data_IF_784935359288
#
_entry.id   IF_784935359288
#
_cell.length_a   1.000
_cell.length_b   1.000
_cell.length_c   1.000
_cell.angle_alpha   90.00
_cell.angle_beta   90.00
_cell.angle_gamma   90.00
#
_symmetry.space_group_name_H-M   'P 1'
#
loop_
_entity.id
_entity.type
_entity.pdbx_description
1 polymer ?
#
# COMPACT_ATOMS: atom_id res chain seq x y z
N UNK A 1 -26.02 3.59 9.57
CA UNK A 1 -25.35 3.57 9.98
C UNK A 1 -23.65 3.10 9.77
N UNK A 2 -22.57 4.49 10.04
CA UNK A 2 -21.49 3.97 9.49
C UNK A 2 -20.74 2.82 10.96
N UNK A 3 -20.43 1.91 10.40
CA UNK A 3 -20.23 0.71 11.50
C UNK A 3 -18.38 0.73 11.25
N UNK A 4 -17.97 -0.11 12.12
CA UNK A 4 -16.39 -0.34 12.05
C UNK A 4 -16.43 -1.72 11.47
N UNK A 5 -15.41 -2.13 10.80
CA UNK A 5 -14.88 -3.77 10.21
C UNK A 5 -13.38 -3.58 10.14
N UNK A 6 -12.52 -4.61 10.11
CA UNK A 6 -11.39 -5.04 10.04
C UNK A 6 -11.16 -5.57 8.62
N UNK A 7 -10.05 -5.64 7.92
CA UNK A 7 -9.65 -6.43 7.12
C UNK A 7 -9.63 -7.80 7.65
N UNK A 8 -10.30 -8.92 7.11
CA UNK A 8 -10.53 -10.44 7.77
C UNK A 8 -9.03 -11.38 7.32
N UNK A 9 -8.49 -10.79 6.27
CA UNK A 9 -7.68 -11.86 4.92
C UNK A 9 -6.78 -10.90 4.98
N UNK A 10 -5.57 -11.91 4.09
CA UNK A 10 -4.08 -11.00 4.31
C UNK A 10 -4.05 -9.90 3.52
N UNK A 11 -5.06 -10.14 2.45
CA UNK A 11 -4.86 -8.99 1.41
C UNK A 11 -6.41 -8.90 0.86
N UNK A 12 -7.13 -7.62 0.90
CA UNK A 12 -8.35 -7.38 0.19
C UNK A 12 -8.27 -6.71 -0.77
N UNK A 13 -8.93 -7.26 -2.06
CA UNK A 13 -8.56 -5.73 -3.11
C UNK A 13 -10.14 -5.10 -3.19
N UNK A 14 -9.86 -3.33 -3.53
CA UNK A 14 -10.90 -2.94 -3.31
C UNK A 14 -10.95 -2.72 -4.57
N UNK A 15 -12.10 -2.86 -4.59
CA UNK A 15 -12.95 -2.73 -6.09
C UNK A 15 -14.09 -1.06 -6.41
N UNK A 16 -13.63 -1.16 -7.45
CA UNK A 16 -14.65 0.23 -8.13
C UNK A 16 -16.22 0.51 -7.67
N UNK A 17 -16.68 -0.68 -7.54
CA UNK A 17 -17.96 -1.49 -7.48
C UNK A 17 -17.77 -3.16 -7.12
N UNK A 18 -18.99 -3.25 -6.77
CA UNK A 18 -19.37 -4.99 -6.38
C UNK A 18 -19.66 -5.67 -7.33
N UNK A 19 -19.83 -4.86 -9.05
CA UNK A 19 -19.89 -5.53 -10.15
C UNK A 19 -18.52 -5.33 -10.84
N UNK A 20 -17.43 -5.47 -10.59
CA UNK A 20 -16.41 -4.64 -11.24
C UNK A 20 -15.26 -6.03 -11.49
N UNK A 21 -15.58 -7.04 -10.96
CA UNK A 21 -14.62 -8.24 -10.66
C UNK A 21 -15.49 -8.99 -11.86
N UNK A 22 -14.90 -9.66 -12.72
CA UNK A 22 -15.00 -11.00 -13.70
C UNK A 22 -14.89 -11.93 -13.08
N UNK A 23 -15.62 -13.25 -13.62
CA UNK A 23 -15.61 -14.90 -13.38
C UNK A 23 -14.03 -15.10 -12.69
N UNK A 24 -12.79 -14.41 -13.80
CA UNK A 24 -11.72 -14.90 -13.38
C UNK A 24 -11.03 -14.09 -12.16
N UNK A 25 -11.73 -13.28 -11.73
CA UNK A 25 -11.47 -12.36 -10.04
C UNK A 25 -11.43 -13.19 -8.99
N UNK A 26 -12.65 -14.44 -9.19
CA UNK A 26 -13.42 -15.06 -7.98
C UNK A 26 -12.27 -15.52 -6.92
N UNK A 27 -10.88 -16.11 -7.45
CA UNK A 27 -9.83 -16.20 -6.38
C UNK A 27 -9.32 -14.67 -5.59
N UNK A 28 -9.58 -13.57 -6.27
CA UNK A 28 -9.69 -12.32 -5.40
C UNK A 28 -10.43 -12.02 -4.60
N UNK A 29 -11.80 -12.40 -4.49
CA UNK A 29 -13.13 -12.35 -3.77
C UNK A 29 -13.50 -13.07 -3.13
N UNK A 30 -13.08 -14.33 -3.22
CA UNK A 30 -13.06 -15.52 -1.79
C UNK A 30 -13.02 -15.04 -0.41
N UNK A 31 -13.54 -16.12 0.14
CA UNK A 31 -12.27 -16.33 1.43
C UNK A 31 -12.66 -17.96 1.94
N UNK A 32 -11.50 -18.23 1.87
CA UNK A 32 -10.28 -17.18 2.11
C UNK A 32 -9.98 -16.99 0.50
N UNK A 33 -9.10 -15.83 0.63
CA UNK A 33 -8.43 -15.37 -0.54
C UNK A 33 -7.44 -15.72 -0.96
N UNK A 34 -7.03 -16.07 -2.36
CA UNK A 34 -6.07 -16.97 -3.30
C UNK A 34 -5.33 -16.03 -3.98
N UNK A 35 -4.81 -15.06 -3.59
CA UNK A 35 -4.40 -13.98 -4.10
C UNK A 35 -2.78 -14.26 -5.27
N UNK A 36 -2.39 -15.43 -4.53
CA UNK A 36 -1.46 -15.67 -5.62
C UNK A 36 -2.30 -16.38 -6.69
N UNK A 37 -3.44 -17.46 -6.90
CA UNK A 37 -3.48 -18.27 -7.71
C UNK A 37 -4.65 -17.34 -8.63
N UNK A 38 -4.64 -16.03 -8.05
CA UNK A 38 -5.88 -14.90 -8.96
C UNK A 38 -4.53 -14.41 -9.61
N UNK A 39 -3.46 -14.03 -9.27
CA UNK A 39 -2.52 -13.10 -9.97
C UNK A 39 -1.81 -14.27 -10.99
N UNK A 40 -1.54 -15.21 -10.80
CA UNK A 40 -1.02 -16.41 -11.62
C UNK A 40 -1.87 -16.82 -13.20
N UNK A 41 -3.12 -16.41 -12.52
CA UNK A 41 -4.27 -16.01 -13.15
C UNK A 41 -4.81 -15.39 -14.72
N UNK A 42 -4.17 -13.99 -14.23
CA UNK A 42 -3.79 -13.25 -14.98
C UNK A 42 -2.61 -13.06 -16.20
N UNK A 43 -4.03 -13.11 -17.43
CA UNK A 43 -2.94 -12.34 -18.43
C UNK A 43 -2.39 -11.07 -18.79
N UNK A 44 -1.40 -10.66 -19.77
CA UNK A 44 -1.45 -9.38 -19.64
C UNK A 44 -2.68 -8.54 -19.86
N UNK A 45 -3.67 -9.01 -21.24
CA UNK A 45 -4.70 -8.36 -21.44
C UNK A 45 -5.62 -8.37 -19.92
N UNK A 46 -5.55 -9.25 -19.87
CA UNK A 46 -6.79 -9.27 -18.23
C UNK A 46 -5.84 -8.23 -17.33
N UNK A 47 -4.86 -7.93 -17.12
CA UNK A 47 -4.21 -7.39 -16.39
C UNK A 47 -4.47 -5.91 -16.38
N UNK A 48 -3.99 -5.48 -18.14
CA UNK A 48 -4.47 -4.14 -18.42
C UNK A 48 -5.88 -3.72 -18.15
N UNK A 49 -7.28 -4.47 -18.41
CA UNK A 49 -8.29 -4.34 -17.76
C UNK A 49 -8.63 -4.11 -16.80
N UNK A 50 -7.43 -4.15 -15.98
CA UNK A 50 -7.97 -3.92 -14.29
C UNK A 50 -7.36 -2.23 -14.07
N UNK A 51 -6.96 -1.64 -14.67
CA UNK A 51 -6.77 -0.54 -15.52
C UNK A 51 -7.86 0.76 -16.03
N UNK A 52 -7.56 -0.09 -17.37
CA UNK A 52 -8.62 0.34 -18.44
C UNK A 52 -10.14 0.29 -18.67
N UNK A 53 -10.42 -0.80 -17.70
CA UNK A 53 -11.17 -0.27 -17.29
C UNK A 53 -12.22 -0.14 -15.67
N UNK A 54 -10.97 0.49 -14.84
CA UNK A 54 -10.71 1.17 -14.14
C UNK A 54 -11.30 0.44 -12.65
N UNK A 55 -11.23 -1.18 -12.67
CA UNK A 55 -11.65 -2.32 -11.87
C UNK A 55 -11.42 -2.04 -10.43
N UNK A 56 -10.49 -1.64 -9.79
CA UNK A 56 -9.66 -1.40 -8.99
C UNK A 56 -9.37 -0.08 -8.32
N UNK A 57 -9.48 0.05 -7.36
CA UNK A 57 -9.37 1.31 -6.88
C UNK A 57 -8.06 1.38 -5.97
N UNK A 58 -7.84 -0.07 -4.94
CA UNK A 58 -6.45 0.28 -3.83
C UNK A 58 -6.56 -1.32 -3.53
N UNK A 59 -5.61 -2.01 -2.41
CA UNK A 59 -5.85 -3.23 -1.48
C UNK A 59 -5.63 -2.32 0.01
N UNK A 60 -6.02 -3.31 0.76
CA UNK A 60 -6.33 -3.36 2.28
C UNK A 60 -5.82 -4.42 2.77
N UNK A 61 -4.83 -4.31 3.99
CA UNK A 61 -3.85 -5.51 4.77
C UNK A 61 -5.12 -6.07 5.92
N UNK A 62 -4.61 -7.07 5.93
CA UNK A 62 -5.43 -8.10 7.39
C UNK A 62 -5.12 -6.75 8.40
N UNK A 63 -5.95 -7.37 9.53
CA UNK A 63 -6.53 -5.94 10.49
C UNK A 63 -6.66 -4.65 10.51
N UNK A 64 -6.37 -4.19 9.23
CA UNK A 64 -6.45 -2.81 9.04
C UNK A 64 -7.95 -2.38 9.18
N UNK A 65 -8.55 -1.06 9.66
CA UNK A 65 -9.31 -0.74 10.05
C UNK A 65 -10.59 -0.08 8.72
N UNK A 66 -11.32 -0.37 8.50
CA UNK A 66 -12.00 0.39 7.72
C UNK A 66 -13.75 1.08 8.28
N UNK A 67 -14.54 1.95 7.80
CA UNK A 67 -15.76 2.63 7.85
C UNK A 67 -16.34 1.46 6.48
N UNK A 68 -17.55 0.82 7.35
CA UNK A 68 -18.44 0.36 6.45
C UNK A 68 -20.18 1.21 6.34
N UNK A 69 -20.11 1.45 4.73
CA UNK A 69 -20.90 2.49 4.64
C UNK A 69 -22.25 2.08 3.90
N UNK A 70 -22.43 1.01 3.73
CA UNK A 70 -23.51 0.00 2.69
C UNK A 70 -22.96 -1.28 2.54
N UNK A 71 -23.56 -2.17 3.00
CA UNK A 71 -23.54 -3.16 2.59
C UNK A 71 -25.00 -3.84 1.47
N UNK A 72 -24.34 -4.65 0.67
CA UNK A 72 -25.10 -5.06 -0.62
C UNK A 72 -25.39 -6.16 -1.25
N UNK A 73 -25.63 -7.64 -1.00
CA UNK A 73 -25.57 -8.38 -2.59
C UNK A 73 -23.94 -9.07 -2.25
N UNK A 74 -23.60 -9.47 -0.46
CA UNK A 74 -22.64 -9.82 -0.02
C UNK A 74 -21.49 -8.63 -0.26
N UNK A 75 -21.24 -7.94 -0.33
CA UNK A 75 -20.53 -6.96 -0.51
C UNK A 75 -21.00 -5.60 0.22
N UNK A 76 -19.82 -5.21 0.81
CA UNK A 76 -19.29 -3.84 1.46
C UNK A 76 -18.86 -2.82 0.74
N UNK A 77 -19.44 -1.26 0.97
CA UNK A 77 -18.99 -0.69 0.33
C UNK A 77 -17.86 0.47 1.47
N UNK A 78 -16.89 0.44 1.50
CA UNK A 78 -15.95 0.94 2.57
C UNK A 78 -15.37 2.24 2.01
N UNK A 79 -14.45 2.63 3.59
CA UNK A 79 -13.96 4.01 3.30
C UNK A 79 -12.61 2.98 4.15
N UNK A 80 -11.18 3.63 3.90
CA UNK A 80 -9.87 3.54 4.35
C UNK A 80 -9.94 4.12 4.87
N UNK A 81 -9.31 4.85 6.03
CA UNK A 81 -8.54 5.75 7.23
C UNK A 81 -8.04 6.21 6.79
N UNK A 82 -6.80 5.38 6.41
CA UNK A 82 -5.40 5.05 6.92
C UNK A 82 -4.96 6.07 5.23
N UNK A 83 -5.76 5.75 4.23
CA UNK A 83 -5.48 5.95 3.18
C UNK A 83 -6.09 7.33 2.30
N UNK A 84 -5.69 8.93 2.78
CA UNK A 84 -5.90 9.86 2.52
C UNK A 84 -6.05 9.65 1.13
N UNK A 85 -6.66 10.57 0.54
CA UNK A 85 -7.16 11.00 -1.24
C UNK A 85 -8.43 12.29 -0.81
N UNK A 86 -8.54 12.77 -2.32
CA UNK A 86 -9.12 13.62 -2.28
C UNK A 86 -10.66 13.15 -2.88
N UNK A 87 -10.52 11.95 -3.18
CA UNK A 87 -12.00 11.39 -3.41
C UNK A 87 -13.06 11.16 -2.24
N UNK A 88 -12.82 11.48 -1.03
CA UNK A 88 -13.38 11.21 0.01
C UNK A 88 -12.93 11.68 1.35
N UNK A 89 -12.91 13.01 2.22
CA UNK A 89 -12.62 13.50 3.56
C UNK A 89 -12.73 12.34 4.46
N UNK A 90 -13.07 11.12 4.41
CA UNK A 90 -12.68 10.53 5.41
C UNK A 90 -11.83 9.23 5.27
N UNK A 91 -11.52 8.95 4.34
CA UNK A 91 -10.68 7.83 3.23
C UNK A 91 -11.06 7.50 2.13
N UNK A 92 -10.30 6.29 1.48
CA UNK A 92 -10.17 6.09 0.37
C UNK A 92 -11.32 5.19 -0.40
N UNK A 93 -12.40 4.87 -0.68
CA UNK A 93 -13.62 4.71 -0.71
C UNK A 93 -13.39 3.75 -1.71
N UNK A 94 -14.54 2.46 -1.76
CA UNK A 94 -14.48 1.56 -2.65
C UNK A 94 -15.41 0.38 -2.27
N UNK A 95 -15.32 -0.92 -2.88
CA UNK A 95 -15.95 -2.10 -2.43
C UNK A 95 -15.04 -3.06 -1.97
N UNK A 96 -15.38 -4.36 -1.05
CA UNK A 96 -15.10 -5.34 -0.76
C UNK A 96 -15.65 -6.40 -0.79
N UNK A 97 -15.61 -7.69 -0.78
CA UNK A 97 -16.38 -8.77 -0.18
C UNK A 97 -16.93 -8.30 1.07
N UNK A 98 -17.94 -8.55 1.64
CA UNK A 98 -18.44 -8.76 3.03
C UNK A 98 -17.63 -9.83 3.68
N UNK A 99 -17.62 -11.11 3.36
CA UNK A 99 -17.06 -12.33 4.01
C UNK A 99 -14.94 -12.09 3.83
N UNK A 100 -14.99 -10.68 3.28
CA UNK A 100 -13.33 -10.47 3.53
C UNK A 100 -13.47 -9.48 5.41
N UNK A 101 -14.55 -9.14 5.67
CA UNK A 101 -14.28 -8.45 6.94
C UNK A 101 -14.52 -9.35 7.93
N UNK A 102 -13.93 -8.67 9.15
CA UNK A 102 -14.58 -8.91 10.62
C UNK A 102 -15.18 -7.90 11.29
N UNK A 103 -16.39 -7.68 12.02
CA UNK A 103 -17.12 -6.25 12.08
C UNK A 103 -16.38 -6.30 13.69
N UNK A 104 -16.16 -4.78 13.83
CA UNK A 104 -15.84 -4.29 14.89
C UNK A 104 -14.13 -3.89 14.83
N UNK A 105 -13.93 -3.45 16.03
CA UNK A 105 -12.54 -3.08 16.07
C UNK A 105 -11.76 -3.90 16.86
N UNK A 106 -10.23 -3.71 16.76
CA UNK A 106 -9.12 -4.31 17.73
C UNK A 106 -9.14 -3.38 19.31
N UNK A 107 -9.11 -4.06 20.22
CA UNK A 107 -8.63 -2.88 21.33
C UNK A 107 -7.24 -1.98 21.09
N UNK A 108 -7.22 -0.95 21.72
CA UNK A 108 -6.44 -0.23 21.71
C UNK A 108 -5.34 -0.55 22.72
N UNK A 109 -3.87 -0.67 21.75
CA UNK A 109 -2.99 -0.68 22.81
C UNK A 109 -1.49 0.36 22.75
N UNK A 110 -0.69 0.41 23.49
CA UNK A 110 0.15 1.49 23.61
C UNK A 110 1.14 1.07 22.04
N UNK A 111 1.41 -0.23 22.08
CA UNK A 111 2.33 -0.04 20.92
C UNK A 111 1.81 -1.30 19.80
N UNK A 112 2.33 -1.26 18.65
CA UNK A 112 1.85 -2.22 16.98
C UNK A 112 3.49 -2.88 16.74
N UNK A 113 3.00 -4.29 16.12
CA UNK A 113 3.71 -4.35 15.47
C UNK A 113 3.72 -4.62 14.20
N UNK A 114 4.70 -3.79 13.49
CA UNK A 114 4.88 -3.34 11.90
C UNK A 114 5.42 -4.30 11.34
N UNK A 115 4.93 -5.19 10.37
CA UNK A 115 6.03 -6.17 9.16
C UNK A 115 6.78 -5.03 8.20
N UNK A 116 8.16 -5.64 8.54
CA UNK A 116 9.23 -5.36 7.74
C UNK A 116 9.69 -6.37 6.99
N UNK A 117 9.38 -7.11 7.19
CA UNK A 117 9.80 -8.46 5.60
C UNK A 117 9.08 -8.45 5.00
N UNK A 118 9.19 -8.55 3.70
CA UNK A 118 8.16 -9.05 2.46
C UNK A 118 7.12 -9.62 2.82
N UNK A 119 7.25 -10.46 3.45
CA UNK A 119 6.34 -11.60 4.23
C UNK A 119 6.25 -11.92 5.02
N UNK A 120 5.41 -12.00 6.34
CA UNK A 120 5.67 -12.33 7.65
C UNK A 120 4.62 -13.78 8.26
N UNK A 121 4.75 -15.05 8.46
CA UNK A 121 3.75 -16.20 8.68
C UNK A 121 2.73 -15.49 10.02
N UNK A 122 1.86 -15.43 9.94
CA UNK A 122 1.23 -15.57 11.21
C UNK A 122 0.82 -16.73 11.72
N UNK A 123 0.68 -16.77 12.61
CA UNK A 123 1.00 -18.70 13.74
C UNK A 123 0.02 -18.36 14.47
N UNK A 124 -0.55 -19.44 15.20
CA UNK A 124 -1.72 -19.87 15.58
C UNK A 124 -0.87 -20.39 17.12
N UNK A 125 -1.81 -20.61 18.02
CA UNK A 125 -1.15 -21.20 19.45
C UNK A 125 -0.66 -22.83 19.15
N UNK A 126 -1.17 -23.28 18.30
CA UNK A 126 -0.76 -24.72 18.27
C UNK A 126 0.65 -24.73 17.49
N UNK A 127 0.91 -23.17 17.17
CA UNK A 127 2.37 -22.68 16.43
C UNK A 127 2.52 -23.52 15.22
N UNK A 128 0.96 -23.57 14.30
CA UNK A 128 1.11 -23.56 12.32
C UNK A 128 0.95 -22.40 11.89
N UNK A 129 1.31 -21.91 10.97
CA UNK A 129 1.45 -20.86 10.08
C UNK A 129 0.05 -20.94 9.36
N UNK A 130 -0.66 -19.89 9.60
CA UNK A 130 -2.51 -19.72 9.34
C UNK A 130 -2.62 -18.94 8.43
N UNK A 131 -1.44 -17.39 8.44
CA UNK A 131 -2.17 -16.82 7.05
C UNK A 131 -0.41 -16.33 7.09
N UNK A 132 -0.04 -16.47 6.21
CA UNK A 132 1.02 -14.85 5.00
C UNK A 132 0.90 -13.57 5.21
N UNK A 133 1.37 -12.93 5.83
CA UNK A 133 0.98 -11.32 5.85
C UNK A 133 2.03 -10.55 5.05
N UNK A 134 1.43 -9.61 4.59
CA UNK A 134 2.22 -8.87 3.45
C UNK A 134 3.00 -7.48 4.45
N UNK A 135 4.16 -6.76 4.20
CA UNK A 135 5.10 -5.96 4.37
C UNK A 135 3.93 -4.39 5.17
N UNK A 136 4.02 -3.93 5.70
CA UNK A 136 3.43 -2.77 6.30
C UNK A 136 2.01 -3.51 6.88
N UNK A 137 1.82 -4.65 7.29
CA UNK A 137 0.69 -4.94 8.22
C UNK A 137 0.46 -4.60 9.12
N UNK A 138 -0.32 -4.69 10.21
CA UNK A 138 0.09 -3.56 11.52
C UNK A 138 -0.83 -4.34 12.35
N UNK A 139 -0.60 -4.73 13.65
CA UNK A 139 -1.19 -5.69 14.35
C UNK A 139 -1.23 -4.48 15.61
N UNK A 140 -1.81 -4.54 16.86
CA UNK A 140 -1.60 -4.44 18.16
C UNK A 140 -1.03 -5.09 18.76
N UNK A 141 -0.30 -4.94 19.53
CA UNK A 141 0.90 -5.63 20.78
C UNK A 141 0.20 -6.32 22.04
N UNK A 142 0.00 -7.23 22.39
CA UNK A 142 -0.35 -8.13 23.90
C UNK A 142 0.46 -8.34 24.38
N UNK A 143 2.03 -8.56 23.92
CA UNK A 143 3.27 -8.81 24.28
C UNK A 143 4.36 -9.34 23.75
N UNK A 144 5.45 -8.70 24.04
CA UNK A 144 6.86 -9.18 23.78
C UNK A 144 7.23 -10.82 24.12
N UNK A 145 8.11 -11.38 23.47
CA UNK A 145 8.73 -12.63 24.10
C UNK A 145 9.95 -12.58 23.36
N UNK A 146 10.92 -13.53 23.65
CA UNK A 146 12.50 -13.65 23.28
C UNK A 146 12.69 -13.95 21.55
N UNK A 147 11.79 -14.51 21.27
CA UNK A 147 11.71 -15.12 19.96
C UNK A 147 10.23 -14.46 18.75
N UNK A 148 9.15 -14.50 19.63
CA UNK A 148 7.88 -14.04 18.98
C UNK A 148 7.04 -12.82 19.69
N UNK A 149 6.22 -12.22 19.10
CA UNK A 149 5.55 -11.01 19.73
C UNK A 149 4.36 -11.65 19.17
N UNK A 150 3.35 -12.15 20.65
CA UNK A 150 1.73 -11.67 20.69
C UNK A 150 1.18 -10.55 20.40
N UNK A 151 0.03 -10.69 19.48
CA UNK A 151 -0.68 -9.80 18.60
C UNK A 151 -2.11 -10.11 18.30
N UNK A 152 -2.75 -8.76 18.72
CA UNK A 152 -4.59 -8.87 18.24
C UNK A 152 -4.41 -9.14 17.04
N UNK A 153 -5.06 -9.44 16.63
CA UNK A 153 -5.83 -10.15 15.31
C UNK A 153 -7.24 -10.09 15.10
N UNK A 154 -7.98 -9.86 13.78
CA UNK A 154 -9.29 -10.55 13.93
C UNK A 154 -9.84 -11.91 13.85
N UNK A 155 -9.00 -12.43 14.04
CA UNK A 155 -8.63 -14.51 14.12
C UNK A 155 -8.78 -14.62 16.10
N UNK A 156 -8.59 -13.40 16.63
CA UNK A 156 -8.04 -13.54 18.45
C UNK A 156 -6.35 -13.35 18.19
N UNK A 157 -5.98 -13.80 19.35
CA UNK A 157 -4.70 -13.63 19.37
C UNK A 157 -4.12 -14.71 18.73
N UNK A 158 -2.70 -14.24 18.16
CA UNK A 158 -1.75 -14.56 17.11
C UNK A 158 -0.11 -14.40 17.56
N UNK A 159 0.45 -14.65 16.48
CA UNK A 159 2.36 -14.54 17.00
C UNK A 159 2.78 -14.25 15.49
N UNK A 160 3.63 -12.97 15.66
CA UNK A 160 4.56 -12.93 14.61
C UNK A 160 6.23 -13.34 14.97
N UNK A 161 6.75 -13.59 14.21
CA UNK A 161 8.71 -14.22 14.41
C UNK A 161 8.82 -12.35 14.71
N UNK A 162 9.59 -12.21 15.78
CA UNK A 162 10.18 -10.67 16.14
C UNK A 162 11.08 -10.69 14.98
N UNK A 163 12.18 -11.26 14.14
CA UNK A 163 12.73 -10.60 13.08
C UNK A 163 12.22 -10.28 11.95
N UNK A 164 10.92 -10.35 11.85
CA UNK A 164 9.95 -10.16 10.86
C UNK A 164 9.19 -8.67 10.73
N UNK A 165 9.31 -8.30 12.17
CA UNK A 165 8.49 -6.69 12.93
C UNK A 165 9.96 -5.70 13.54
N UNK A 166 8.99 -4.91 13.30
CA UNK A 166 9.61 -3.56 14.34
C UNK A 166 7.82 -3.30 15.43
N UNK A 167 8.74 -2.66 16.43
CA UNK A 167 7.80 -2.38 17.12
C UNK A 167 7.68 -1.00 17.47
N UNK A 168 6.37 0.03 17.54
CA UNK A 168 6.19 1.02 17.15
C UNK A 168 4.90 1.52 18.44
N UNK A 169 5.45 2.43 19.00
CA UNK A 169 4.24 3.41 19.59
C UNK A 169 2.76 4.02 18.74
N UNK A 170 3.07 3.80 17.47
CA UNK A 170 1.98 4.21 16.67
C UNK A 170 1.66 3.35 15.56
N UNK A 171 0.62 3.25 14.75
CA UNK A 171 0.21 2.74 13.73
C UNK A 171 1.12 3.07 12.10
N UNK A 172 2.39 3.63 12.80
CA UNK A 172 3.20 4.00 11.60
C UNK A 172 4.46 3.78 12.37
N UNK A 173 5.74 3.76 11.74
CA UNK A 173 6.89 3.92 12.12
C UNK A 173 7.57 4.98 12.65
N UNK A 174 7.43 5.00 14.17
CA UNK A 174 7.56 6.33 14.84
C UNK A 174 9.28 6.44 15.19
N UNK A 175 10.29 5.84 14.07
CA UNK A 175 11.62 5.91 14.01
C UNK A 175 11.75 6.55 12.42
N UNK A 176 11.28 7.88 12.09
CA UNK A 176 11.34 8.45 11.00
C UNK A 176 12.91 8.14 10.01
N UNK A 177 12.68 7.72 8.79
CA UNK A 177 14.11 7.30 8.26
C UNK A 177 14.23 8.27 7.37
N UNK A 178 15.75 8.51 6.54
CA UNK A 178 16.00 9.97 5.68
C UNK A 178 15.56 9.01 4.43
N UNK A 179 15.88 10.14 3.41
CA UNK A 179 15.46 9.87 1.97
C UNK A 179 15.60 8.54 1.20
N UNK A 180 17.26 8.29 1.85
CA UNK A 180 18.15 7.11 1.17
C UNK A 180 17.09 5.51 1.94
N UNK A 181 16.96 5.67 3.42
CA UNK A 181 16.12 4.58 3.68
C UNK A 181 14.61 4.00 2.94
N UNK A 182 13.54 5.46 2.38
CA UNK A 182 12.60 5.45 1.42
C UNK A 182 13.28 4.70 0.63
N UNK A 183 14.22 4.85 -0.24
CA UNK A 183 15.02 4.40 -1.01
C UNK A 183 15.17 2.63 -1.22
N UNK A 184 16.10 2.65 -0.27
CA UNK A 184 16.69 1.07 0.44
C UNK A 184 15.69 0.15 0.46
N UNK A 185 13.94 1.03 1.05
CA UNK A 185 13.32 -0.35 1.21
C UNK A 185 12.41 -0.10 -0.12
N UNK A 186 12.42 0.52 -1.19
CA UNK A 186 12.17 0.14 -2.47
C UNK A 186 13.04 -0.59 -3.15
N UNK A 187 14.07 -1.04 -2.87
CA UNK A 187 15.20 -2.01 -3.56
C UNK A 187 14.73 -3.00 -3.57
N UNK A 188 14.19 -3.31 -1.88
CA UNK A 188 13.91 -4.22 -1.43
C UNK A 188 13.21 -5.35 -2.44
N UNK A 189 12.07 -4.58 -2.60
CA UNK A 189 11.09 -4.97 -4.02
C UNK A 189 11.51 -4.63 -5.89
N UNK A 190 12.63 -4.90 -5.82
CA UNK A 190 13.06 -4.63 -7.34
C UNK A 190 12.42 -6.00 -8.00
N UNK A 191 12.09 -6.06 -9.33
CA UNK A 191 11.55 -7.13 -9.76
C UNK A 191 10.28 -7.84 -9.66
N UNK A 192 9.53 -7.04 -8.71
CA UNK A 192 8.60 -7.09 -8.10
C UNK A 192 7.07 -7.08 -9.33
N UNK A 193 6.25 -7.80 -9.84
CA UNK A 193 5.23 -7.42 -10.66
C UNK A 193 4.27 -6.00 -10.20
N UNK A 194 4.40 -5.61 -11.54
CA UNK A 194 3.38 -4.58 -11.42
C UNK A 194 1.96 -4.54 -11.21
N UNK A 195 0.87 -3.88 -10.60
CA UNK A 195 -0.32 -4.30 -10.04
C UNK A 195 -1.41 -3.05 -9.70
N UNK A 196 -1.77 -3.18 -11.08
CA UNK A 196 -3.00 -1.66 -11.08
C UNK A 196 -3.75 -2.15 -9.38
N UNK A 197 -3.53 -0.66 -8.76
CA UNK A 197 -3.97 -0.50 -7.66
C UNK A 197 -3.62 -1.30 -6.11
N UNK A 198 -2.58 -1.94 -7.09
CA UNK A 198 -1.24 -2.56 -5.58
C UNK A 198 -1.07 -1.98 -4.48
N UNK A 199 -0.85 -2.33 -3.32
CA UNK A 199 -0.70 -1.51 -2.22
C UNK A 199 0.30 -2.89 -1.25
N UNK A 200 0.84 -3.66 -1.87
CA UNK A 200 1.53 -5.12 -1.18
C UNK A 200 2.58 -5.80 -2.07
N UNK A 201 3.17 -6.22 -1.31
CA UNK A 201 4.28 -7.46 -1.48
C UNK A 201 3.87 -8.57 -2.85
N UNK A 202 2.68 -8.58 -2.99
CA UNK A 202 2.01 -8.87 -4.00
C UNK A 202 1.87 -8.65 -5.53
N UNK A 203 2.18 -7.35 -5.29
CA UNK A 203 2.50 -5.99 -6.27
C UNK A 203 2.32 -5.12 -6.09
N UNK A 204 2.95 -3.56 -6.25
CA UNK A 204 2.55 -2.13 -6.70
C UNK A 204 1.90 -1.44 -7.56
N UNK A 205 1.12 -1.09 -7.29
CA UNK A 205 1.11 0.92 -8.50
C UNK A 205 2.22 1.55 -8.22
N UNK A 206 2.46 2.44 -8.94
CA UNK A 206 3.33 3.32 -8.86
C UNK A 206 3.17 4.04 -7.93
N UNK A 207 2.16 4.84 -7.52
CA UNK A 207 1.68 5.74 -6.27
C UNK A 207 1.29 4.79 -4.89
N UNK A 208 1.07 3.51 -4.99
CA UNK A 208 1.02 2.36 -3.91
C UNK A 208 2.79 2.39 -3.50
N UNK A 209 3.12 2.11 -4.30
CA UNK A 209 4.38 1.72 -4.11
C UNK A 209 5.10 2.58 -3.47
N UNK A 210 5.05 4.40 -3.72
CA UNK A 210 5.34 5.54 -2.84
C UNK A 210 4.76 5.66 -1.49
N UNK A 211 3.65 5.55 -1.91
CA UNK A 211 2.60 5.35 -0.71
C UNK A 211 3.52 4.66 0.10
N UNK A 212 3.65 3.23 -0.07
CA UNK A 212 4.50 2.27 1.12
C UNK A 212 5.70 2.46 1.43
N UNK A 213 6.30 2.57 0.44
CA UNK A 213 7.99 3.19 1.21
C UNK A 213 8.25 4.39 2.03
N UNK A 214 7.18 5.30 2.07
CA UNK A 214 7.01 6.32 2.38
C UNK A 214 6.45 6.10 3.83
N UNK A 215 5.26 5.02 4.06
CA UNK A 215 4.74 4.88 5.35
C UNK A 215 6.13 3.77 5.59
N UNK A 216 6.64 2.89 5.59
CA UNK A 216 7.94 1.81 6.08
C UNK A 216 8.32 3.18 6.83
N UNK A 217 9.12 4.36 5.94
CA UNK A 217 10.01 5.25 7.04
C UNK A 217 9.50 6.31 7.89
N UNK A 218 8.04 6.18 7.86
CA UNK A 218 7.06 6.82 9.06
C UNK A 218 6.47 8.31 8.44
N UNK A 219 6.30 8.13 7.03
CA UNK A 219 5.40 9.31 6.38
C UNK A 219 4.38 9.09 5.66
N UNK A 220 3.27 9.53 6.59
CA UNK A 220 2.04 9.19 5.77
C UNK A 220 1.56 10.22 4.58
N UNK A 221 1.61 9.95 3.46
CA UNK A 221 1.23 10.37 2.55
C UNK A 221 0.31 10.09 1.52
N UNK A 222 -0.68 10.86 0.64
CA UNK A 222 -1.94 10.67 0.06
C UNK A 222 -1.89 9.24 -0.92
N UNK A 223 -3.15 8.50 -1.13
CA UNK A 223 -2.62 7.40 -2.09
C UNK A 223 -2.41 7.26 -3.02
N UNK A 224 -2.97 7.92 -3.79
CA UNK A 224 -3.21 8.56 -5.48
C UNK A 224 -2.18 9.60 -6.33
N UNK A 225 -1.40 9.36 -6.93
CA UNK A 225 -0.17 10.06 -7.70
C UNK A 225 -0.86 11.64 -7.70
N UNK A 226 -2.42 11.96 -8.23
CA UNK A 226 -2.23 13.57 -8.11
C UNK A 226 -2.64 14.13 -7.17
N UNK A 227 -3.00 13.50 -5.73
CA UNK A 227 -3.02 14.13 -4.47
C UNK A 227 -1.43 13.86 -3.96
N UNK A 228 -0.60 13.00 -4.11
CA UNK A 228 0.57 13.13 -3.60
C UNK A 228 1.44 14.27 -4.52
N UNK A 229 0.88 14.11 -5.61
CA UNK A 229 1.66 16.03 -6.15
C UNK A 229 1.48 17.16 -5.82
N UNK A 230 0.22 17.37 -4.98
CA UNK A 230 -0.14 18.14 -4.34
C UNK A 230 -0.38 18.55 -2.51
N UNK A 231 0.94 17.64 -2.13
CA UNK A 231 1.03 17.51 -0.68
C UNK A 231 2.22 17.39 -0.82
N UNK A 232 3.05 17.51 0.48
CA UNK A 232 4.23 17.43 0.28
C UNK A 232 5.34 18.74 0.23
N UNK A 233 6.81 19.11 0.48
CA UNK A 233 6.91 20.00 0.27
C UNK A 233 7.72 20.19 -1.05
N UNK A 234 7.04 21.39 -1.92
CA UNK A 234 8.06 21.32 -3.35
C UNK A 234 9.39 21.35 -3.08
N UNK A 235 10.45 20.37 -4.27
CA UNK A 235 11.40 20.70 -4.35
C UNK A 235 11.90 21.05 -6.26
N UNK A 236 12.83 21.92 -6.05
CA UNK A 236 13.44 22.72 -7.27
C UNK A 236 14.14 20.95 -7.85
N UNK A 237 13.78 20.69 -9.06
CA UNK A 237 14.86 19.77 -10.29
C UNK A 237 15.81 19.48 -9.79
N UNK A 238 16.77 21.07 -10.09
CA UNK A 238 17.78 20.78 -9.74
C UNK A 238 18.33 20.96 -7.95
N UNK A 239 17.30 20.41 -7.12
CA UNK A 239 17.87 20.27 -5.54
C UNK A 239 16.93 18.72 -4.86
N UNK A 240 17.55 17.77 -6.10
CA UNK A 240 16.59 16.44 -5.66
C UNK A 240 17.84 15.77 -4.95
N UNK A 241 16.99 15.38 -3.64
CA UNK A 241 17.77 14.26 -3.07
C UNK A 241 16.95 12.90 -2.76
N UNK A 242 17.63 11.43 -2.88
CA UNK A 242 17.40 10.91 -3.07
C UNK A 242 16.32 10.62 -1.70
N UNK A 243 14.82 9.74 -1.99
CA UNK A 243 13.60 9.77 -1.59
C UNK A 243 12.79 10.46 -1.84
N UNK A 244 12.68 11.58 -2.67
CA UNK A 244 12.04 12.51 -2.95
C UNK A 244 11.19 12.21 -4.47
N UNK A 245 9.90 12.41 -4.26
CA UNK A 245 9.11 11.92 -5.06
C UNK A 245 8.91 12.89 -6.61
N UNK A 246 9.17 11.88 -7.29
CA UNK A 246 9.35 12.76 -9.19
C UNK A 246 7.69 12.70 -9.45
N UNK A 247 7.20 13.53 -10.02
CA UNK A 247 5.59 13.48 -10.62
C UNK A 247 5.85 13.44 -12.12
N UNK A 248 5.48 12.41 -13.44
CA UNK A 248 5.37 12.68 -14.42
C UNK A 248 4.00 12.90 -15.01
N UNK A 249 3.53 13.70 -16.24
CA UNK A 249 3.04 14.42 -16.49
C UNK A 249 2.57 14.28 -18.61
N UNK A 250 1.41 13.89 -18.88
CA UNK A 250 1.14 14.11 -20.26
C UNK A 250 1.66 15.17 -20.79
N UNK A 251 1.84 15.36 -21.95
CA UNK A 251 1.83 16.22 -23.27
C UNK A 251 3.39 17.31 -22.73
N UNK A 252 4.28 16.59 -22.55
CA UNK A 252 5.62 16.81 -21.92
C UNK A 252 5.24 17.43 -20.74
N UNK A 253 4.71 17.27 -19.49
CA UNK A 253 4.52 17.80 -18.27
C UNK A 253 3.92 18.63 -18.03
N UNK A 254 2.85 18.83 -19.18
CA UNK A 254 1.43 20.32 -19.00
C UNK A 254 0.48 19.39 -18.59
N UNK A 255 0.17 18.06 -19.07
CA UNK A 255 -1.09 17.79 -18.84
C UNK A 255 -1.61 17.23 -17.26
N UNK A 256 -2.14 16.08 -17.73
CA UNK A 256 -2.19 14.96 -16.15
C UNK A 256 -1.84 14.61 -15.96
N UNK A 257 -1.15 14.56 -14.62
CA UNK A 257 -0.46 13.43 -13.64
C UNK A 257 -0.79 12.21 -14.38
N UNK A 258 0.30 11.16 -14.56
CA UNK A 258 -0.12 9.72 -15.08
C UNK A 258 1.03 8.94 -14.14
N UNK A 259 2.45 9.19 -13.38
CA UNK A 259 3.35 8.30 -13.51
C UNK A 259 3.55 9.47 -12.24
N UNK A 260 4.22 8.33 -10.79
CA UNK A 260 5.49 9.17 -9.94
C UNK A 260 6.14 8.08 -9.54
N UNK A 261 7.39 8.17 -9.68
CA UNK A 261 8.88 7.54 -8.92
C UNK A 261 9.33 8.36 -8.03
N UNK A 262 10.56 7.48 -6.79
CA UNK A 262 11.03 7.58 -5.83
C UNK A 262 12.47 8.19 -7.10
N UNK A 263 12.70 9.17 -6.79
CA UNK A 263 13.91 9.95 -6.54
C UNK A 263 15.47 8.74 -6.14
N UNK A 264 16.23 7.92 -6.84
CA UNK A 264 17.42 7.46 -6.16
C UNK A 264 18.58 7.83 -6.27
N UNK A 265 18.89 9.04 -6.84
CA UNK A 265 20.18 9.45 -6.74
C UNK A 265 20.72 9.59 -8.47
N UNK A 266 21.85 10.00 -8.89
CA UNK A 266 22.67 10.17 -9.52
C UNK A 266 21.37 10.54 -11.06
N UNK A 267 20.40 10.87 -10.98
CA UNK A 267 19.79 11.10 -12.10
C UNK A 267 18.88 9.97 -12.28
N UNK A 268 18.72 9.09 -11.39
CA UNK A 268 18.40 7.74 -11.35
C UNK A 268 17.06 7.90 -10.38
N UNK A 269 15.55 7.17 -10.98
CA UNK A 269 14.62 6.64 -10.42
C UNK A 269 14.62 5.08 -10.10
N UNK A 270 13.93 5.11 -8.98
CA UNK A 270 13.17 3.82 -8.93
C UNK A 270 11.84 3.48 -8.12
N UNK A 271 10.87 2.78 -9.46
CA UNK A 271 9.01 2.49 -9.23
C UNK A 271 8.91 1.86 -9.81
N UNK A 272 7.75 1.69 -10.20
CA UNK A 272 6.51 0.30 -10.15
C UNK A 272 5.82 1.21 -11.71
N UNK A 273 6.33 0.83 -12.88
CA UNK A 273 6.32 1.48 -13.68
C UNK A 273 4.58 1.09 -13.93
N UNK A 274 4.24 -0.21 -14.88
CA UNK A 274 3.14 -0.04 -15.71
C UNK A 274 2.97 -1.88 -15.90
N UNK A 275 1.85 -2.23 -16.02
CA UNK A 275 1.38 -3.31 -16.35
C UNK A 275 2.21 -4.22 -17.51
N UNK A 276 2.71 -5.40 -16.85
CA UNK A 276 3.79 -5.81 -17.78
C UNK A 276 5.11 -5.93 -17.78
N UNK A 277 5.48 -4.76 -16.50
CA UNK A 277 6.62 -4.57 -16.43
C UNK A 277 6.92 -5.04 -14.55
N UNK A 278 8.51 -4.92 -14.04
CA UNK A 278 8.66 -4.61 -12.70
C UNK A 278 9.11 -3.67 -12.35
N UNK A 279 9.27 -3.34 -10.28
CA UNK A 279 9.74 -2.55 -10.25
C UNK A 279 11.18 -2.62 -10.70
N UNK A 280 11.83 -1.26 -11.23
CA UNK A 280 13.35 -0.92 -11.63
C UNK A 280 13.78 0.11 -11.19
N UNK A 281 15.07 0.25 -11.27
CA UNK A 281 15.96 1.59 -11.08
C UNK A 281 16.23 1.75 -12.78
N UNK A 282 15.43 3.45 -13.00
CA UNK A 282 15.64 3.49 -14.45
C UNK A 282 16.61 4.85 -14.33
N UNK A 283 17.59 5.14 -15.30
CA UNK A 283 18.10 6.52 -15.53
C UNK A 283 16.95 7.22 -16.59
N UNK A 284 16.87 8.64 -15.61
CA UNK A 284 15.64 9.76 -16.43
C UNK A 284 16.27 10.38 -17.73
N UNK A 285 17.07 10.17 -18.00
CA UNK A 285 17.94 10.75 -19.05
C UNK A 285 18.15 9.85 -19.66
N UNK A 286 17.08 10.48 -21.49
CA UNK A 286 17.59 9.73 -22.46
C UNK A 286 16.03 8.92 -22.40
N UNK A 287 15.62 9.16 -21.92
CA UNK A 287 13.84 8.54 -21.67
C UNK A 287 12.47 9.40 -21.74
N UNK A 288 11.42 9.09 -21.63
CA UNK A 288 10.36 9.65 -21.87
C UNK A 288 9.93 10.43 -20.66
N UNK A 289 10.54 9.77 -19.55
CA UNK A 289 9.96 10.28 -18.49
C UNK A 289 10.85 11.91 -18.39
N UNK A 290 12.33 11.80 -18.70
CA UNK A 290 12.83 13.08 -18.37
C UNK A 290 12.36 14.76 -19.05
N UNK A 291 11.43 14.22 -20.08
CA UNK A 291 10.22 15.20 -20.75
C UNK A 291 8.90 15.22 -19.82
N UNK A 292 8.72 14.39 -19.49
CA UNK A 292 7.60 14.18 -19.02
C UNK A 292 7.59 14.71 -17.07
N UNK A 293 8.82 14.59 -16.46
CA UNK A 293 9.24 15.24 -15.08
C UNK A 293 8.64 16.53 -14.76
N UNK A 294 7.56 16.81 -14.04
CA UNK A 294 6.72 17.85 -13.99
C UNK A 294 6.72 18.72 -12.46
N UNK A 295 6.97 17.83 -11.69
CA UNK A 295 7.46 18.38 -10.14
C UNK A 295 7.64 17.10 -9.33
N UNK A 296 8.60 17.52 -8.61
CA UNK A 296 8.51 17.23 -7.13
C UNK A 296 8.45 17.35 -5.88
N UNK A 297 8.55 16.23 -4.91
CA UNK A 297 8.20 16.45 -3.50
C UNK A 297 8.80 15.88 -2.70
N UNK A 298 9.05 16.35 -1.76
CA UNK A 298 10.12 15.57 -0.57
C UNK A 298 9.04 15.86 0.91
N UNK A 299 8.60 14.38 1.59
CA UNK A 299 7.74 14.12 2.47
C UNK A 299 8.96 13.65 3.89
N UNK A 300 9.81 13.78 3.55
CA UNK A 300 11.02 12.99 4.62
C UNK A 300 11.83 14.22 5.83
N UNK A 301 12.72 13.93 6.66
CA UNK A 301 13.31 15.03 6.98
C UNK A 301 12.52 15.62 7.66
N UNK A 302 12.45 16.89 8.50
CA UNK A 302 12.11 18.11 9.10
C UNK A 302 11.44 18.82 8.13
N UNK A 303 9.64 18.45 8.12
CA UNK A 303 8.55 19.39 7.85
C UNK A 303 8.50 20.39 8.38
N UNK A 304 8.72 22.09 8.39
CA UNK A 304 8.15 23.34 9.24
C UNK A 304 6.54 22.62 9.05
N UNK A 305 6.36 22.06 10.36
CA UNK A 305 4.90 22.73 10.69
C UNK A 305 4.66 23.92 9.76
N UNK A 306 3.80 23.54 9.10
CA UNK A 306 2.46 24.87 8.83
C UNK A 306 2.02 25.37 9.62
N UNK A 307 2.17 26.59 10.51
CA UNK A 307 1.87 27.61 11.52
C UNK A 307 0.60 27.94 10.76
#
# INVERSE_FOLDING_TARGET
MTTKALIAVPVSTVWTSKDSPRDLDSPAVSNPVQINEWLDSLTHETRLALCDENRIQSQALFGQEVLVMEEKDGWSRVIIPDQATSKDNQGYPGWVPSAQLSHGELPHTDTYAIITSKFADLINEENEVELELSFQTILPVVKEHVHVIEVLTPLGTRFLKQKDVIISTTKVNDQKGSGQDIVTSGEAFLNLPYLWGGMTSYGFDCSGFSYTMCKANGYLIPRDANDQAKAGKEVALDLLEPGDLLFFAYEEGKGSIHHVGIYHGDGQMIHSPNTGKTIETLSLKGTYYEKELCIARRYWGETEESS
#
